data_IF_423627381308
#
_entry.id   IF_423627381308
#
_cell.length_a   1.000
_cell.length_b   1.000
_cell.length_c   1.000
_cell.angle_alpha   90.00
_cell.angle_beta   90.00
_cell.angle_gamma   90.00
#
_symmetry.space_group_name_H-M   'P 1'
#
loop_
_entity.id
_entity.type
_entity.pdbx_description
1 polymer ?
#
# COMPACT_ATOMS: atom_id res chain seq x y z
N UNK A 1 13.22 1.04 14.53
CA UNK A 1 12.45 2.09 13.96
C UNK A 1 11.45 1.52 14.13
N UNK A 2 10.63 2.96 14.49
CA UNK A 2 9.09 2.94 14.79
C UNK A 2 8.51 2.92 13.74
N UNK A 3 7.20 2.08 13.92
CA UNK A 3 6.32 2.03 12.91
C UNK A 3 5.03 1.96 13.07
N UNK A 4 4.13 2.51 12.33
CA UNK A 4 2.71 2.44 12.65
C UNK A 4 1.64 1.22 13.02
N UNK A 5 2.25 0.12 12.20
CA UNK A 5 1.69 -1.14 12.40
C UNK A 5 2.03 -1.85 13.73
N UNK A 6 3.17 -1.63 14.57
CA UNK A 6 3.34 -1.80 15.48
C UNK A 6 1.92 -1.37 16.87
N UNK A 7 1.39 -0.13 16.55
CA UNK A 7 -0.26 0.33 17.22
C UNK A 7 -1.55 -0.63 16.85
N UNK A 8 -1.22 -1.70 15.63
CA UNK A 8 -2.24 -2.29 15.40
C UNK A 8 -1.38 -3.78 15.54
N UNK A 9 -0.69 -4.54 16.05
CA UNK A 9 0.24 -5.42 16.78
C UNK A 9 -0.27 -5.69 18.10
N UNK A 10 -0.61 -3.94 19.41
CA UNK A 10 -0.66 -3.67 20.50
C UNK A 10 -2.25 -4.25 20.59
N UNK A 11 -3.58 -3.57 19.57
CA UNK A 11 -4.59 -3.86 19.23
C UNK A 11 -4.91 -5.24 19.18
N UNK A 12 -4.31 -6.11 18.45
CA UNK A 12 -4.28 -7.45 18.18
C UNK A 12 -4.02 -8.26 19.40
N UNK A 13 -2.65 -7.90 20.27
CA UNK A 13 -2.49 -8.65 21.37
C UNK A 13 -3.86 -8.28 22.40
N UNK A 14 -4.57 -7.18 22.60
CA UNK A 14 -5.78 -7.00 23.61
C UNK A 14 -7.06 -7.47 22.95
N UNK A 15 -7.30 -7.50 21.48
CA UNK A 15 -8.61 -8.47 21.47
C UNK A 15 -9.10 -9.45 22.07
N UNK A 16 -10.18 -9.50 22.53
CA UNK A 16 -10.63 -10.84 23.09
C UNK A 16 -11.09 -11.84 22.24
N UNK A 17 -11.28 -11.55 21.01
CA UNK A 17 -11.63 -12.11 19.57
C UNK A 17 -10.42 -12.62 18.57
N UNK A 18 -9.19 -12.27 19.34
CA UNK A 18 -7.79 -12.78 18.61
C UNK A 18 -8.11 -14.14 17.68
N UNK A 19 -7.18 -13.43 16.32
CA UNK A 19 -7.32 -14.99 15.42
C UNK A 19 -5.46 -14.67 15.61
N UNK A 20 -5.18 -16.07 14.46
CA UNK A 20 -3.62 -16.09 14.45
C UNK A 20 -3.48 -14.81 13.78
N UNK A 21 -1.73 -14.10 14.12
CA UNK A 21 -1.50 -13.09 12.72
C UNK A 21 -0.84 -13.60 11.93
N UNK A 22 -1.19 -13.35 10.64
CA UNK A 22 -0.31 -12.80 9.24
C UNK A 22 0.29 -11.64 9.45
N UNK A 23 1.26 -11.36 9.31
CA UNK A 23 2.08 -9.97 9.14
C UNK A 23 2.55 -10.71 7.77
N UNK A 24 1.63 -10.22 6.81
CA UNK A 24 2.24 -9.88 5.11
C UNK A 24 2.92 -9.06 4.36
N UNK A 25 3.80 -8.83 3.56
CA UNK A 25 4.56 -7.77 2.71
C UNK A 25 5.09 -8.28 2.04
N UNK A 26 6.45 -7.63 1.38
CA UNK A 26 7.45 -7.52 0.53
C UNK A 26 8.92 -7.85 1.58
N UNK A 27 9.68 -8.33 0.91
CA UNK A 27 11.02 -8.90 1.58
C UNK A 27 11.73 -7.30 1.94
N UNK A 28 12.49 -7.76 2.64
CA UNK A 28 13.24 -6.42 3.26
C UNK A 28 12.18 -5.21 3.75
N UNK A 29 11.06 -5.43 3.76
CA UNK A 29 9.99 -4.08 4.53
C UNK A 29 10.52 -4.08 5.85
N UNK A 30 11.24 -4.99 6.80
CA UNK A 30 10.92 -5.16 8.09
C UNK A 30 9.96 -6.20 9.38
N UNK A 31 9.49 -7.03 8.35
CA UNK A 31 8.48 -7.90 9.07
C UNK A 31 8.95 -8.31 10.40
N UNK A 32 10.07 -9.65 10.05
CA UNK A 32 10.84 -10.12 10.93
C UNK A 32 11.23 -9.52 12.13
N UNK A 33 12.26 -8.10 11.87
CA UNK A 33 12.42 -7.47 13.25
C UNK A 33 10.99 -6.42 13.71
N UNK A 34 10.32 -6.30 13.02
CA UNK A 34 9.36 -5.80 13.88
C UNK A 34 8.64 -6.71 14.87
N UNK A 35 8.18 -8.21 14.41
CA UNK A 35 7.58 -9.18 15.31
C UNK A 35 8.37 -9.53 16.68
N UNK A 36 9.81 -9.81 16.65
CA UNK A 36 11.10 -9.71 17.30
C UNK A 36 10.77 -8.90 17.90
N UNK A 37 10.51 -7.24 17.97
CA UNK A 37 11.14 -6.12 18.14
C UNK A 37 9.48 -5.73 19.46
N UNK A 38 8.45 -6.59 18.85
CA UNK A 38 7.39 -6.63 19.63
C UNK A 38 7.09 -7.49 20.99
N UNK A 39 7.31 -8.40 20.33
CA UNK A 39 7.97 -10.00 20.79
C UNK A 39 8.18 -9.37 22.31
N UNK A 40 9.77 -9.08 21.89
CA UNK A 40 10.74 -8.99 23.93
C UNK A 40 10.40 -7.75 23.91
N UNK A 41 9.05 -6.85 23.88
CA UNK A 41 8.69 -5.66 24.46
C UNK A 41 7.24 -6.12 25.24
N UNK A 42 6.42 -6.31 24.49
CA UNK A 42 5.01 -6.89 25.21
C UNK A 42 5.01 -8.33 25.56
N UNK A 43 6.06 -9.69 25.55
CA UNK A 43 5.78 -10.68 26.70
C UNK A 43 7.06 -10.97 27.31
N UNK A 44 6.97 -11.90 28.08
CA UNK A 44 7.76 -12.81 28.60
C UNK A 44 8.58 -13.60 28.03
N UNK A 45 8.15 -14.28 26.88
CA UNK A 45 8.99 -15.05 25.99
C UNK A 45 8.12 -15.13 24.57
N UNK A 46 9.54 -15.43 23.90
CA UNK A 46 9.14 -15.38 22.17
C UNK A 46 10.31 -16.13 21.52
N UNK A 47 9.16 -16.75 20.84
CA UNK A 47 9.61 -18.54 20.52
C UNK A 47 9.24 -18.03 18.52
N UNK A 48 10.59 -18.12 18.24
CA UNK A 48 10.88 -17.65 16.79
C UNK A 48 11.39 -18.92 16.21
N UNK A 49 10.80 -18.94 15.08
CA UNK A 49 10.81 -20.67 14.19
C UNK A 49 10.48 -19.95 12.82
N UNK A 50 12.04 -20.16 11.79
CA UNK A 50 12.25 -20.07 10.52
C UNK A 50 11.99 -21.21 9.61
N UNK A 51 10.71 -21.18 8.69
CA UNK A 51 10.27 -22.48 8.56
C UNK A 51 10.92 -23.04 6.72
N UNK A 52 11.65 -21.76 6.41
CA UNK A 52 12.67 -22.07 5.53
C UNK A 52 14.08 -22.66 5.59
N UNK A 53 14.60 -22.11 6.82
CA UNK A 53 16.14 -22.57 7.72
C UNK A 53 15.80 -23.53 8.09
N UNK A 54 14.86 -23.81 9.60
CA UNK A 54 14.18 -24.39 10.53
C UNK A 54 13.95 -25.58 9.83
N UNK A 55 14.75 -26.47 9.22
CA UNK A 55 14.14 -27.93 8.40
C UNK A 55 13.65 -28.85 9.18
N UNK A 56 13.79 -29.30 10.73
CA UNK A 56 13.38 -30.22 11.33
C UNK A 56 11.85 -29.68 11.85
N UNK A 57 11.53 -28.31 11.88
CA UNK A 57 10.47 -27.77 12.26
C UNK A 57 9.55 -27.71 11.26
N UNK A 58 9.65 -27.26 10.11
CA UNK A 58 9.29 -27.58 8.90
C UNK A 58 8.84 -28.83 8.28
N UNK A 59 9.17 -29.96 8.44
CA UNK A 59 9.17 -31.10 8.07
C UNK A 59 7.92 -31.58 9.08
N UNK A 60 8.16 -31.26 10.72
CA UNK A 60 7.02 -31.68 11.43
C UNK A 60 5.64 -31.15 10.79
N UNK A 61 5.82 -30.03 11.15
CA UNK A 61 5.25 -29.09 10.54
C UNK A 61 3.99 -29.54 9.10
N UNK A 62 4.99 -30.20 8.38
CA UNK A 62 3.92 -30.06 7.08
C UNK A 62 2.77 -31.17 6.86
N UNK A 63 3.30 -32.07 8.03
CA UNK A 63 2.05 -33.41 8.35
C UNK A 63 1.22 -33.22 9.00
N UNK A 64 -0.19 -33.18 9.21
CA UNK A 64 -1.05 -33.16 10.16
C UNK A 64 -0.65 -33.81 11.52
N UNK A 65 -1.00 -32.52 12.41
CA UNK A 65 -0.95 -33.29 13.96
C UNK A 65 -1.98 -32.50 14.31
N UNK A 66 -2.33 -33.32 16.13
CA UNK A 66 -3.00 -32.67 17.07
C UNK A 66 -2.73 -30.97 17.00
N UNK A 67 -3.22 -30.34 17.26
CA UNK A 67 -3.04 -29.14 17.91
C UNK A 67 -2.44 -28.87 19.41
N UNK A 68 -2.43 -29.91 20.33
CA UNK A 68 -1.53 -29.84 21.66
C UNK A 68 -0.70 -30.48 21.33
N UNK A 69 -0.18 -31.61 20.45
CA UNK A 69 1.10 -31.99 19.91
C UNK A 69 1.89 -31.09 19.06
N UNK A 70 1.37 -30.12 18.46
CA UNK A 70 1.81 -29.41 17.71
C UNK A 70 2.53 -28.90 18.73
N UNK A 71 2.01 -27.77 19.47
CA UNK A 71 2.42 -26.59 20.30
C UNK A 71 3.23 -27.65 21.43
N UNK A 72 3.01 -28.57 21.90
CA UNK A 72 4.72 -29.11 22.94
C UNK A 72 5.63 -29.63 22.22
N UNK A 73 5.34 -29.62 20.64
CA UNK A 73 6.91 -30.09 19.95
C UNK A 73 7.39 -28.85 19.39
N UNK A 74 7.12 -28.05 19.57
CA UNK A 74 7.37 -26.23 18.85
C UNK A 74 8.34 -25.52 20.23
N UNK A 75 7.22 -25.64 21.48
CA UNK A 75 7.76 -25.67 22.79
C UNK A 75 9.54 -26.37 22.96
N UNK A 76 9.57 -27.68 22.93
CA UNK A 76 10.52 -28.78 23.05
C UNK A 76 11.84 -28.25 21.64
N UNK A 77 11.17 -28.60 20.65
CA UNK A 77 12.08 -27.90 19.78
C UNK A 77 12.67 -26.56 19.59
N UNK A 78 11.99 -25.64 20.28
CA UNK A 78 12.79 -23.83 20.68
C UNK A 78 13.39 -23.86 21.83
N UNK A 79 13.62 -25.44 23.00
CA UNK A 79 13.72 -24.66 24.04
C UNK A 79 13.64 -23.63 24.53
N UNK A 80 12.42 -23.71 24.84
CA UNK A 80 11.61 -22.36 25.44
C UNK A 80 10.38 -22.82 25.40
N UNK A 81 9.57 -22.39 27.47
CA UNK A 81 8.12 -22.62 27.56
C UNK A 81 7.53 -21.54 26.56
N UNK A 82 6.23 -22.07 26.36
CA UNK A 82 5.27 -21.29 25.79
C UNK A 82 4.40 -21.55 26.73
N UNK A 83 4.52 -20.42 27.38
CA UNK A 83 3.05 -19.68 28.20
C UNK A 83 1.97 -19.49 27.78
N UNK A 84 0.79 -20.43 27.89
CA UNK A 84 -0.62 -19.11 27.76
C UNK A 84 -0.50 -17.73 27.91
N UNK A 85 -0.77 -16.70 27.13
CA UNK A 85 -1.12 -15.21 27.22
C UNK A 85 0.18 -14.06 27.18
N UNK A 86 0.90 -14.98 27.93
CA UNK A 86 2.38 -14.53 28.36
C UNK A 86 3.74 -15.09 27.10
N UNK A 87 3.63 -16.05 26.53
CA UNK A 87 4.35 -16.21 24.72
C UNK A 87 3.95 -15.53 23.62
N UNK A 88 4.88 -15.27 23.09
CA UNK A 88 4.59 -14.95 21.41
C UNK A 88 5.67 -15.96 20.79
N UNK A 89 4.42 -16.61 19.82
CA UNK A 89 5.15 -17.79 18.87
C UNK A 89 4.89 -17.42 17.67
N UNK A 90 6.03 -16.99 17.10
CA UNK A 90 6.34 -16.35 15.61
C UNK A 90 6.81 -17.62 14.77
N UNK A 91 6.01 -17.87 13.69
CA UNK A 91 6.36 -18.56 12.46
C UNK A 91 6.79 -18.01 11.22
N UNK A 92 8.38 -17.91 10.83
CA UNK A 92 8.54 -17.11 9.59
C UNK A 92 8.48 -17.73 8.19
N UNK A 93 7.80 -17.19 7.25
CA UNK A 93 8.43 -17.75 5.75
C UNK A 93 7.12 -19.17 5.87
N UNK A 94 5.66 -18.57 6.24
CA UNK A 94 4.30 -18.98 6.48
C UNK A 94 4.04 -20.27 4.92
N UNK A 95 4.62 -19.57 3.66
CA UNK A 95 4.34 -20.18 2.43
C UNK A 95 5.29 -20.98 2.37
N UNK A 96 6.25 -21.63 3.25
CA UNK A 96 7.01 -22.86 2.85
C UNK A 96 6.49 -24.18 3.14
N UNK A 97 5.05 -23.80 4.10
CA UNK A 97 4.16 -25.24 4.53
C UNK A 97 2.66 -24.86 4.04
N UNK A 98 2.19 -24.53 3.26
CA UNK A 98 0.56 -24.08 2.50
C UNK A 98 -0.41 -25.14 3.40
N UNK A 99 -0.36 -26.19 3.90
CA UNK A 99 -1.09 -26.85 4.62
C UNK A 99 -1.30 -26.04 6.28
N UNK A 100 -0.20 -25.74 6.69
CA UNK A 100 -0.27 -25.38 7.83
C UNK A 100 -2.10 -24.28 8.38
N UNK A 101 -2.27 -23.95 7.60
CA UNK A 101 -3.19 -23.16 7.83
C UNK A 101 -4.15 -23.71 8.68
N UNK A 102 -4.49 -25.01 8.04
CA UNK A 102 -5.54 -26.03 9.52
C UNK A 102 -4.84 -26.02 10.69
N UNK A 103 -4.24 -26.38 11.12
CA UNK A 103 -3.56 -26.50 12.50
C UNK A 103 -3.19 -25.06 13.26
N UNK A 104 -3.19 -24.04 12.55
CA UNK A 104 -3.11 -22.93 13.00
C UNK A 104 -4.59 -22.32 13.56
N UNK A 105 -5.62 -22.45 12.50
CA UNK A 105 -7.19 -22.55 12.84
C UNK A 105 -7.40 -23.51 13.89
N UNK A 106 -6.73 -25.16 13.82
CA UNK A 106 -7.07 -25.93 14.96
C UNK A 106 -6.66 -25.24 16.50
N UNK A 107 -5.39 -24.57 16.64
CA UNK A 107 -4.60 -24.07 18.01
C UNK A 107 -5.49 -22.81 18.44
N UNK A 108 -5.94 -22.25 17.09
CA UNK A 108 -6.39 -20.71 17.61
C UNK A 108 -8.03 -21.34 18.01
N UNK A 109 -8.77 -22.54 17.81
CA UNK A 109 -10.20 -22.74 17.94
C UNK A 109 -9.75 -23.35 19.90
N UNK A 110 -9.16 -24.42 20.12
CA UNK A 110 -9.10 -25.63 20.83
C UNK A 110 -8.32 -24.51 21.88
N UNK A 111 -7.16 -23.88 21.82
CA UNK A 111 -6.09 -23.07 22.52
C UNK A 111 -6.31 -21.49 22.20
N UNK A 112 -7.44 -20.76 22.12
CA UNK A 112 -7.37 -19.38 21.95
C UNK A 112 -6.27 -18.45 22.98
N UNK A 113 -6.05 -18.97 23.77
CA UNK A 113 -5.09 -17.90 24.97
C UNK A 113 -3.49 -18.18 24.60
N UNK A 114 -2.98 -18.92 23.51
CA UNK A 114 -2.14 -18.90 22.73
C UNK A 114 -1.98 -17.95 21.75
N UNK A 115 -0.78 -17.17 22.27
CA UNK A 115 -0.51 -15.67 21.05
C UNK A 115 0.60 -16.59 19.90
N UNK A 116 -0.15 -16.49 18.56
CA UNK A 116 0.61 -16.54 17.32
C UNK A 116 0.67 -15.73 16.13
N UNK A 117 2.03 -15.60 15.64
CA UNK A 117 1.84 -14.42 14.94
C UNK A 117 2.53 -15.21 13.68
N UNK A 118 2.41 -14.79 12.40
CA UNK A 118 3.30 -15.57 11.29
C UNK A 118 3.50 -14.73 10.30
N UNK A 119 4.50 -15.12 9.39
CA UNK A 119 5.06 -14.07 8.56
C UNK A 119 4.92 -14.88 6.75
N UNK A 120 4.49 -14.14 6.18
CA UNK A 120 4.06 -14.43 5.10
C UNK A 120 4.60 -13.54 3.87
N UNK A 121 5.38 -14.27 2.77
CA UNK A 121 6.06 -13.02 1.91
C UNK A 121 4.98 -12.46 0.60
N UNK A 122 4.77 -11.49 0.32
CA UNK A 122 3.81 -11.48 -0.89
C UNK A 122 2.52 -10.45 0.02
N UNK A 123 2.07 -10.11 -0.56
CA UNK A 123 0.13 -9.75 -0.22
C UNK A 123 -0.75 -10.25 -1.48
N UNK A 124 -0.52 -11.13 -1.58
CA UNK A 124 -1.68 -12.00 -2.66
C UNK A 124 -2.66 -12.56 -1.25
N UNK A 125 -3.95 -12.59 -2.32
CA UNK A 125 -4.90 -13.09 -1.58
C UNK A 125 -5.06 -14.44 -1.43
N UNK A 126 -5.13 -15.58 -0.41
CA UNK A 126 -4.58 -16.71 -0.53
C UNK A 126 -6.12 -17.32 -0.02
N UNK A 127 -6.21 -18.22 -0.42
CA UNK A 127 -7.51 -19.38 0.04
C UNK A 127 -7.51 -19.96 1.17
N UNK A 128 -6.19 -20.03 1.51
CA UNK A 128 -5.86 -20.69 3.01
C UNK A 128 -5.89 -19.91 4.38
N UNK A 129 -5.74 -19.13 3.55
CA UNK A 129 -5.64 -17.80 4.88
C UNK A 129 -6.79 -16.59 4.48
N UNK A 130 -7.62 -16.84 5.15
CA UNK A 130 -8.87 -15.99 4.94
C UNK A 130 -9.39 -15.47 6.34
N UNK A 131 -9.63 -13.70 5.82
CA UNK A 131 -10.23 -13.24 7.08
C UNK A 131 -11.12 -13.88 8.33
N UNK A 132 -11.77 -14.90 7.86
CA UNK A 132 -12.63 -15.37 8.68
C UNK A 132 -11.73 -16.55 9.77
N UNK A 133 -10.73 -16.95 9.61
CA UNK A 133 -9.84 -17.67 10.42
C UNK A 133 -9.00 -16.86 11.13
N UNK A 134 -8.14 -15.83 10.21
CA UNK A 134 -6.59 -15.08 10.05
C UNK A 134 -7.18 -13.84 10.72
N UNK A 135 -6.25 -13.22 11.43
CA UNK A 135 -6.12 -11.18 11.48
C UNK A 135 -4.66 -11.15 10.26
N UNK A 136 -5.20 -10.49 9.26
CA UNK A 136 -4.14 -10.55 8.51
C UNK A 136 -4.06 -8.86 8.29
N UNK A 137 -2.37 -8.18 8.82
CA UNK A 137 -2.15 -7.04 8.80
C UNK A 137 -0.53 -7.00 7.41
N UNK A 138 -0.64 -5.79 6.98
CA UNK A 138 -0.04 -5.39 5.70
C UNK A 138 0.79 -4.66 5.88
N UNK A 139 2.54 -4.86 6.01
CA UNK A 139 4.10 -4.24 6.41
C UNK A 139 3.99 -3.59 4.47
N UNK A 140 4.14 -2.52 4.57
CA UNK A 140 4.20 -1.94 3.25
C UNK A 140 5.77 -1.41 3.62
N UNK A 141 7.02 -0.78 2.73
CA UNK A 141 7.64 0.29 3.04
C UNK A 141 7.08 1.34 4.21
N UNK A 142 8.07 1.94 4.64
CA UNK A 142 7.60 3.20 4.92
C UNK A 142 7.42 3.99 4.57
N UNK A 143 6.16 4.88 5.31
CA UNK A 143 5.32 6.14 4.89
C UNK A 143 6.33 6.95 5.04
N UNK A 144 5.78 8.28 4.34
CA UNK A 144 6.93 9.67 5.23
C UNK A 144 6.90 9.53 6.62
N UNK A 145 6.01 9.85 7.38
CA UNK A 145 5.15 9.96 8.55
C UNK A 145 6.93 9.21 8.92
N UNK A 146 6.71 7.60 8.96
CA UNK A 146 7.23 6.55 9.58
C UNK A 146 8.97 6.67 8.89
N UNK A 147 9.49 7.49 7.91
CA UNK A 147 10.35 8.32 7.62
C UNK A 147 11.03 9.45 8.61
N UNK A 148 10.14 10.36 8.96
CA UNK A 148 10.54 11.67 9.54
C UNK A 148 10.53 10.88 11.04
N UNK A 149 10.01 10.11 11.23
CA UNK A 149 10.08 9.58 12.60
C UNK A 149 11.50 8.81 12.45
N UNK A 150 12.11 8.24 11.90
CA UNK A 150 13.19 7.38 11.85
C UNK A 150 14.29 8.56 11.54
N UNK A 151 13.96 9.71 11.47
CA UNK A 151 14.75 10.71 11.33
C UNK A 151 14.98 11.81 12.70
N UNK A 152 14.33 11.03 13.49
CA UNK A 152 14.21 11.85 14.95
C UNK A 152 13.33 13.69 14.92
N UNK A 153 13.08 13.70 13.42
CA UNK A 153 12.06 14.72 13.61
C UNK A 153 10.53 14.84 13.45
N UNK A 154 10.04 14.06 14.90
CA UNK A 154 9.04 13.91 15.66
C UNK A 154 8.18 15.39 15.32
N UNK A 155 8.96 16.14 15.86
CA UNK A 155 8.54 17.56 16.08
C UNK A 155 7.72 18.11 14.94
N UNK A 156 7.72 17.83 13.23
CA UNK A 156 7.93 18.02 11.95
C UNK A 156 6.75 17.47 12.08
N UNK A 157 6.72 15.85 11.94
CA UNK A 157 5.68 15.30 11.68
C UNK A 157 4.00 15.80 12.85
N UNK A 158 3.90 16.10 13.74
CA UNK A 158 3.39 16.86 14.46
C UNK A 158 2.64 18.10 14.17
N UNK A 159 3.55 18.56 13.85
CA UNK A 159 3.11 20.43 13.21
C UNK A 159 2.61 19.80 11.87
N UNK A 160 2.62 19.40 10.95
CA UNK A 160 2.08 18.50 9.54
C UNK A 160 0.61 18.03 10.00
N UNK A 161 0.48 17.33 11.03
CA UNK A 161 -0.63 16.96 11.26
C UNK A 161 -1.28 17.44 11.84
N UNK A 162 -1.07 18.63 12.75
CA UNK A 162 -1.64 19.66 13.25
C UNK A 162 -2.39 20.95 12.55
N UNK A 163 -1.66 21.60 11.25
CA UNK A 163 -1.59 22.15 10.31
C UNK A 163 -2.66 21.71 9.24
N UNK A 164 -2.73 20.29 9.11
CA UNK A 164 -3.68 19.26 8.23
C UNK A 164 -5.03 19.41 9.17
N UNK A 165 -5.09 19.45 10.59
CA UNK A 165 -6.61 19.29 11.07
C UNK A 165 -7.25 20.44 11.23
N UNK A 166 -6.52 21.50 11.09
CA UNK A 166 -7.14 23.08 11.41
C UNK A 166 -6.56 23.35 9.98
N UNK A 167 -6.42 23.19 8.90
CA UNK A 167 -6.27 23.43 7.57
C UNK A 167 -5.27 24.96 7.57
N UNK A 168 -4.52 25.09 8.29
CA UNK A 168 -3.70 26.47 8.35
C UNK A 168 -2.68 26.75 7.64
N UNK A 169 -2.14 27.62 6.79
CA UNK A 169 -0.08 28.05 6.64
C UNK A 169 0.39 27.59 7.43
N UNK A 170 1.79 26.59 7.40
CA UNK A 170 2.88 26.00 8.00
C UNK A 170 3.91 27.35 8.09
N UNK A 171 4.40 28.41 8.86
CA UNK A 171 5.19 28.94 8.85
C UNK A 171 6.44 28.41 7.44
N UNK A 172 6.91 29.89 7.06
CA UNK A 172 7.90 29.45 5.90
C UNK A 172 9.05 28.54 6.01
N UNK A 173 9.65 28.69 7.11
CA UNK A 173 10.87 27.82 7.13
C UNK A 173 10.78 26.60 7.96
N UNK A 174 9.39 26.51 8.17
CA UNK A 174 8.97 24.91 8.34
C UNK A 174 8.15 24.34 7.03
N UNK A 175 7.40 24.41 6.40
CA UNK A 175 7.28 24.45 5.21
C UNK A 175 8.11 24.38 4.41
N UNK A 176 9.06 24.78 4.33
CA UNK A 176 10.77 24.84 3.43
C UNK A 176 11.50 23.25 3.93
N UNK A 177 11.40 22.92 5.43
CA UNK A 177 11.91 22.46 6.04
C UNK A 177 11.06 20.68 5.71
N UNK A 178 10.08 20.85 5.46
CA UNK A 178 9.06 19.72 4.96
C UNK A 178 9.41 19.57 3.92
N UNK A 179 9.41 20.55 2.84
CA UNK A 179 9.80 20.45 1.48
C UNK A 179 10.96 19.62 0.89
N UNK A 180 11.68 19.74 2.21
CA UNK A 180 13.63 19.58 2.08
C UNK A 180 13.21 17.79 2.40
N UNK A 181 12.52 17.62 3.52
CA UNK A 181 12.42 16.51 3.78
C UNK A 181 11.85 15.30 3.20
N UNK A 182 11.09 16.00 1.95
CA UNK A 182 9.92 15.46 1.32
C UNK A 182 10.51 15.22 0.04
N UNK A 183 11.86 15.87 -0.46
CA UNK A 183 12.48 15.39 -1.51
C UNK A 183 13.36 14.77 -1.37
N UNK A 184 14.04 14.33 0.03
CA UNK A 184 14.60 13.52 0.78
C UNK A 184 14.50 12.09 0.50
N UNK A 185 12.84 12.01 0.98
CA UNK A 185 12.28 11.07 1.09
C UNK A 185 12.02 10.19 -0.13
N UNK A 186 11.92 11.34 -1.50
CA UNK A 186 11.45 10.77 -2.97
C UNK A 186 12.81 10.19 -3.32
N UNK A 187 14.06 10.23 -2.80
CA UNK A 187 15.33 10.05 -3.32
C UNK A 187 15.73 8.50 -2.47
N UNK A 188 15.10 8.30 -0.62
CA UNK A 188 15.68 7.61 -0.23
C UNK A 188 14.34 6.61 -0.52
N UNK A 189 13.66 6.87 -0.50
CA UNK A 189 12.11 5.51 -0.41
C UNK A 189 12.20 5.28 0.99
N UNK A 190 11.28 4.34 0.98
CA UNK A 190 10.45 3.94 2.50
C UNK A 190 10.93 2.51 2.67
N UNK A 191 12.16 1.85 2.21
CA UNK A 191 12.83 0.86 2.06
C UNK A 191 13.58 0.82 3.55
N UNK A 192 13.12 0.22 4.59
CA UNK A 192 14.12 0.49 5.89
C UNK A 192 15.36 0.18 5.97
N UNK A 193 15.96 -0.28 4.79
CA UNK A 193 17.55 -0.81 4.76
C UNK A 193 18.14 0.59 4.21
N UNK A 194 17.67 1.49 2.87
CA UNK A 194 17.75 2.36 2.53
C UNK A 194 17.77 4.06 3.65
N UNK A 195 16.25 3.72 4.03
CA UNK A 195 16.26 4.67 5.42
C UNK A 195 17.71 4.74 6.48
N UNK A 196 17.87 3.24 6.70
CA UNK A 196 18.81 3.54 7.81
C UNK A 196 19.97 3.59 7.26
N UNK A 197 20.18 3.72 5.99
CA UNK A 197 21.84 3.92 5.61
C UNK A 197 22.19 5.68 5.36
N UNK A 198 20.95 6.34 4.89
CA UNK A 198 20.63 7.18 4.89
C UNK A 198 20.61 7.92 6.40
N UNK A 199 20.02 7.37 7.02
CA UNK A 199 20.30 8.28 8.86
C UNK A 199 21.84 7.85 9.26
N UNK A 200 22.42 7.08 9.13
CA UNK A 200 23.98 6.85 9.30
C UNK A 200 25.04 8.17 9.49
N UNK A 201 24.52 8.67 8.09
CA UNK A 201 25.44 10.34 7.95
C UNK A 201 25.21 10.86 7.67
N UNK A 202 23.81 10.72 7.38
CA UNK A 202 23.14 11.98 6.74
C UNK A 202 22.95 12.14 4.98
N UNK A 203 24.52 10.87 4.35
CA UNK A 203 24.31 10.79 3.29
C UNK A 203 23.38 9.85 1.94
N UNK A 204 23.64 10.74 0.84
CA UNK A 204 22.87 10.05 -0.16
C UNK A 204 23.91 8.72 -1.32
N UNK A 205 25.35 9.23 -0.72
CA UNK A 205 26.00 8.38 -1.51
C UNK A 205 26.08 7.25 -2.00
N UNK A 206 25.33 6.19 -0.52
CA UNK A 206 25.25 4.67 -0.52
C UNK A 206 23.91 4.63 -0.62
N UNK A 207 22.98 5.29 -0.67
CA UNK A 207 21.82 4.63 -0.85
C UNK A 207 20.84 4.04 -2.51
N UNK A 208 22.09 4.70 -3.03
CA UNK A 208 21.50 3.91 -4.47
C UNK A 208 22.10 2.57 -4.68
N UNK A 209 22.88 2.26 -4.12
CA UNK A 209 23.51 0.64 -4.15
C UNK A 209 22.66 -0.13 -3.52
N UNK A 210 22.37 0.40 -2.11
CA UNK A 210 21.38 -0.16 -1.36
C UNK A 210 19.83 -0.27 -1.96
N UNK A 211 19.70 0.36 -2.86
CA UNK A 211 18.70 0.25 -3.54
C UNK A 211 18.51 -0.88 -4.67
N UNK A 212 20.03 -1.08 -5.42
CA UNK A 212 20.06 -1.87 -6.16
C UNK A 212 20.20 -2.88 -5.62
N UNK A 213 20.77 -3.48 -4.48
CA UNK A 213 20.84 -4.70 -3.47
C UNK A 213 19.30 -5.02 -3.59
N UNK A 214 18.37 -4.17 -3.11
CA UNK A 214 16.64 -4.19 -3.18
C UNK A 214 16.34 -5.13 -4.38
N UNK A 215 16.57 -3.87 -5.34
CA UNK A 215 15.68 -4.44 -6.94
C UNK A 215 16.35 -5.74 -7.60
N UNK A 216 17.20 -6.13 -7.18
CA UNK A 216 18.50 -7.32 -7.32
C UNK A 216 17.76 -8.72 -6.62
N UNK A 217 17.47 -8.68 -5.20
CA UNK A 217 16.28 -9.55 -4.19
C UNK A 217 14.98 -9.73 -5.29
N UNK A 218 14.50 -8.67 -5.40
CA UNK A 218 12.89 -8.41 -5.94
C UNK A 218 12.73 -9.17 -7.37
N UNK A 219 13.93 -8.84 -8.00
CA UNK A 219 14.51 -9.86 -9.53
C UNK A 219 14.74 -11.30 -9.36
N UNK A 220 14.78 -11.32 -8.34
CA UNK A 220 15.18 -12.67 -7.96
C UNK A 220 13.59 -13.27 -7.35
N UNK A 221 13.24 -12.87 -6.52
CA UNK A 221 11.90 -13.08 -6.18
C UNK A 221 10.90 -13.32 -6.87
N UNK A 222 10.90 -13.00 -8.32
CA UNK A 222 9.98 -12.28 -9.29
C UNK A 222 10.24 -13.48 -9.87
N UNK A 223 11.70 -14.28 -10.51
CA UNK A 223 12.33 -15.28 -10.59
C UNK A 223 11.86 -16.35 -10.32
N UNK A 224 11.64 -16.86 -9.13
CA UNK A 224 11.35 -17.96 -8.05
C UNK A 224 9.81 -17.68 -7.92
N UNK A 225 8.82 -16.74 -7.21
CA UNK A 225 7.55 -16.81 -7.16
C UNK A 225 6.72 -16.69 -8.54
N UNK A 226 6.79 -16.18 -9.01
CA UNK A 226 6.16 -15.83 -10.13
C UNK A 226 5.33 -17.22 -10.92
N UNK A 227 4.38 -17.51 -11.21
CA UNK A 227 4.00 -18.66 -12.04
C UNK A 227 4.63 -18.80 -13.25
N UNK A 228 4.68 -20.00 -13.94
CA UNK A 228 5.26 -20.75 -14.91
C UNK A 228 5.09 -20.17 -16.02
N UNK A 229 6.19 -19.78 -16.29
CA UNK A 229 6.52 -18.79 -17.85
C UNK A 229 5.60 -17.57 -17.66
N UNK A 230 5.79 -16.97 -16.71
CA UNK A 230 5.25 -15.76 -16.37
C UNK A 230 6.58 -14.68 -16.26
N UNK A 231 7.76 -15.39 -15.12
CA UNK A 231 8.72 -14.65 -14.54
C UNK A 231 9.51 -13.66 -15.34
N UNK A 232 9.98 -13.91 -16.78
CA UNK A 232 10.43 -12.93 -17.80
C UNK A 232 9.41 -11.48 -17.72
N UNK A 233 8.22 -11.53 -18.72
CA UNK A 233 7.45 -11.12 -18.37
C UNK A 233 7.00 -9.88 -17.09
N UNK A 234 6.73 -10.85 -16.14
CA UNK A 234 7.02 -9.87 -14.83
C UNK A 234 8.00 -8.76 -14.74
N UNK A 235 9.63 -9.85 -14.88
CA UNK A 235 10.47 -8.82 -14.76
C UNK A 235 10.42 -7.47 -15.35
N UNK A 236 10.16 -7.90 -16.66
CA UNK A 236 10.13 -6.72 -17.99
C UNK A 236 9.35 -5.81 -17.64
N UNK A 237 8.06 -6.06 -17.39
CA UNK A 237 6.71 -5.31 -16.85
C UNK A 237 7.16 -3.98 -15.43
N UNK A 238 7.67 -4.92 -14.22
CA UNK A 238 8.13 -4.16 -13.49
C UNK A 238 9.07 -3.15 -13.29
N UNK A 239 10.08 -3.07 -14.49
CA UNK A 239 10.88 -2.41 -14.41
C UNK A 239 10.81 -1.32 -15.48
N UNK A 240 9.66 -1.83 -16.36
CA UNK A 240 9.02 -0.61 -17.01
C UNK A 240 7.77 0.46 -16.30
N UNK A 241 7.65 0.23 -15.53
CA UNK A 241 7.04 0.95 -14.40
C UNK A 241 6.75 2.26 -14.60
N UNK A 242 7.90 2.77 -13.75
CA UNK A 242 8.57 4.18 -13.89
C UNK A 242 8.26 4.97 -15.16
N UNK A 243 8.98 4.25 -15.83
CA UNK A 243 9.06 5.12 -17.77
C UNK A 243 8.02 4.73 -17.97
N UNK A 244 6.60 4.76 -17.32
CA UNK A 244 5.67 4.66 -18.06
C UNK A 244 4.81 6.04 -17.55
N UNK A 245 4.96 6.27 -16.52
CA UNK A 245 4.46 7.41 -15.42
C UNK A 245 5.02 9.03 -15.66
N UNK A 246 4.86 9.81 -15.39
CA UNK A 246 5.01 11.27 -15.67
C UNK A 246 4.66 11.87 -17.23
N UNK A 247 3.83 11.25 -17.83
CA UNK A 247 3.18 11.39 -19.40
C UNK A 247 1.97 11.83 -19.38
N UNK A 248 1.47 12.98 -20.34
CA UNK A 248 0.22 12.93 -20.48
C UNK A 248 -0.58 11.60 -20.41
N UNK A 249 -0.81 10.64 -20.78
CA UNK A 249 -1.03 9.10 -20.85
C UNK A 249 -0.61 8.26 -19.87
N UNK A 250 -1.36 8.12 -18.58
CA UNK A 250 -0.58 7.45 -17.49
C UNK A 250 -0.89 6.15 -17.39
N UNK A 251 -1.75 5.63 -18.58
CA UNK A 251 -2.61 4.42 -18.84
C UNK A 251 -1.22 3.14 -19.02
N UNK A 252 -1.14 2.10 -18.17
CA UNK A 252 -0.27 1.12 -18.96
C UNK A 252 -0.34 0.65 -20.38
N UNK A 253 0.73 1.17 -20.82
CA UNK A 253 1.41 0.62 -22.51
C UNK A 253 1.89 -0.88 -22.26
N UNK A 254 1.35 -1.75 -22.93
CA UNK A 254 2.04 -3.18 -23.21
C UNK A 254 3.54 -3.17 -24.19
N UNK A 255 3.16 -1.86 -25.48
CA UNK A 255 4.00 -2.02 -26.49
C UNK A 255 5.43 -1.13 -26.00
N UNK A 256 5.31 -0.73 -24.50
CA UNK A 256 6.84 0.17 -23.98
C UNK A 256 7.15 -1.23 -23.00
N UNK A 257 6.81 -2.30 -23.23
CA UNK A 257 7.57 -3.26 -22.47
C UNK A 257 8.58 -4.16 -23.81
N UNK A 258 7.66 -4.21 -24.83
CA UNK A 258 8.19 -5.16 -25.67
C UNK A 258 7.83 -4.82 -27.11
N UNK A 259 8.47 -4.77 -28.59
CA UNK A 259 7.58 -4.78 -29.32
C UNK A 259 6.89 -6.26 -29.88
N UNK A 260 5.59 -5.71 -29.83
CA UNK A 260 4.77 -6.56 -30.08
C UNK A 260 3.40 -7.33 -28.78
N UNK A 261 4.08 -6.26 -27.64
CA UNK A 261 3.55 -6.99 -26.24
C UNK A 261 2.24 -7.04 -26.73
N UNK A 262 1.17 -7.79 -25.46
CA UNK A 262 -0.06 -7.77 -25.74
C UNK A 262 -0.85 -7.60 -24.45
N UNK A 263 -2.17 -7.03 -23.98
CA UNK A 263 -2.99 -7.37 -22.79
C UNK A 263 -2.76 -9.26 -22.27
N UNK A 264 -3.18 -10.02 -23.42
CA UNK A 264 -3.13 -11.30 -23.39
C UNK A 264 -1.75 -12.07 -22.87
N UNK A 265 -0.57 -11.64 -23.49
CA UNK A 265 0.86 -12.06 -22.93
C UNK A 265 1.16 -11.48 -21.69
N UNK A 266 0.64 -10.34 -21.58
CA UNK A 266 1.33 -9.95 -19.95
C UNK A 266 0.21 -9.60 -18.57
N UNK A 267 -0.91 -9.59 -19.20
CA UNK A 267 -1.98 -9.73 -18.08
C UNK A 267 -1.83 -11.16 -17.05
N UNK A 268 -1.96 -12.34 -16.62
CA UNK A 268 -1.39 -12.78 -15.68
C UNK A 268 0.64 -12.00 -14.82
N UNK A 269 0.72 -11.80 -15.93
CA UNK A 269 2.42 -11.16 -14.93
C UNK A 269 1.78 -9.77 -14.19
N UNK A 270 1.01 -8.93 -15.00
CA UNK A 270 0.84 -7.64 -14.29
C UNK A 270 0.02 -8.12 -12.87
N UNK A 271 -1.42 -9.28 -13.04
CA UNK A 271 -2.23 -9.43 -12.26
C UNK A 271 -1.25 -9.75 -11.13
N UNK A 272 -0.24 -10.79 -11.10
CA UNK A 272 0.92 -11.29 -10.35
C UNK A 272 1.82 -10.12 -9.39
N UNK A 273 2.09 -8.92 -10.33
CA UNK A 273 2.55 -8.37 -9.39
C UNK A 273 2.23 -7.21 -8.54
N UNK A 274 1.05 -7.66 -9.28
CA UNK A 274 -0.39 -6.22 -8.01
C UNK A 274 -0.02 -7.07 -6.60
N UNK A 275 -0.88 -8.51 -6.90
CA UNK A 275 -0.91 -9.21 -6.27
C UNK A 275 0.47 -9.25 -5.39
N UNK A 276 1.34 -9.63 -5.59
CA UNK A 276 2.35 -10.32 -5.07
C UNK A 276 2.56 -8.72 -4.34
N UNK A 277 2.40 -7.54 -4.51
CA UNK A 277 2.23 -5.89 -3.76
C UNK A 277 3.43 -5.21 -4.64
N UNK A 278 4.64 -5.68 -5.25
CA UNK A 278 4.94 -5.34 -6.18
C UNK A 278 4.68 -4.01 -6.80
N UNK A 279 3.49 -3.92 -7.36
CA UNK A 279 2.60 -2.96 -7.62
C UNK A 279 1.30 -2.40 -6.84
N UNK A 280 1.31 -1.28 -7.36
CA UNK A 280 0.07 -0.62 -7.19
C UNK A 280 -1.09 -0.35 -8.33
N UNK A 281 -2.15 -1.11 -7.80
CA UNK A 281 -2.93 -0.50 -8.99
C UNK A 281 -4.13 0.46 -9.08
N UNK A 282 -4.03 1.29 -10.18
CA UNK A 282 -5.27 2.63 -9.77
C UNK A 282 -6.17 2.10 -11.34
N UNK A 283 -7.11 1.28 -11.17
CA UNK A 283 -8.49 1.31 -12.06
C UNK A 283 -9.00 1.82 -12.64
N UNK A 284 -9.44 2.73 -13.72
CA UNK A 284 -10.56 3.08 -14.13
C UNK A 284 -12.03 3.09 -13.13
N UNK A 285 -12.50 4.08 -12.83
CA UNK A 285 -13.61 4.07 -11.47
C UNK A 285 -14.45 3.77 -12.27
N UNK A 286 -14.53 4.43 -13.56
CA UNK A 286 -16.12 4.04 -14.90
C UNK A 286 -15.98 2.35 -15.16
N UNK A 287 -15.11 1.41 -14.96
CA UNK A 287 -15.37 0.15 -15.56
C UNK A 287 -15.51 -0.43 -13.81
N UNK A 288 -16.50 -0.50 -14.15
CA UNK A 288 -17.30 -2.09 -12.98
C UNK A 288 -16.64 -3.15 -13.40
N UNK A 289 -16.44 -3.68 -13.85
CA UNK A 289 -15.51 -4.84 -13.85
C UNK A 289 -14.07 -5.02 -14.43
N UNK A 290 -13.16 -5.54 -12.96
CA UNK A 290 -11.41 -5.23 -13.37
C UNK A 290 -11.07 -6.33 -14.01
N UNK A 291 -12.12 -6.85 -15.01
CA UNK A 291 -11.19 -8.35 -15.25
C UNK A 291 -10.38 -7.65 -16.88
N UNK A 292 -9.89 -6.71 -17.05
CA UNK A 292 -9.41 -6.32 -18.06
C UNK A 292 -8.47 -5.32 -17.49
N UNK A 293 -7.30 -5.44 -17.36
CA UNK A 293 -6.47 -4.53 -16.92
C UNK A 293 -6.10 -3.48 -18.04
N UNK A 294 -7.34 -2.92 -18.87
CA UNK A 294 -6.94 -2.21 -20.11
C UNK A 294 -7.48 -0.82 -19.36
N UNK A 295 -6.64 0.20 -19.57
CA UNK A 295 -6.08 1.39 -19.03
C UNK A 295 -6.05 1.68 -17.22
N UNK A 296 -5.48 0.70 -16.94
CA UNK A 296 -4.64 0.39 -15.89
C UNK A 296 -4.02 1.52 -15.28
N UNK A 297 -4.13 2.42 -14.51
CA UNK A 297 -2.61 3.15 -13.72
C UNK A 297 -2.06 1.83 -12.86
N UNK A 298 -0.44 1.69 -12.86
CA UNK A 298 0.08 1.11 -12.28
C UNK A 298 1.69 2.17 -11.56
N UNK A 299 1.96 1.82 -10.62
CA UNK A 299 2.79 2.56 -9.79
C UNK A 299 3.41 1.66 -9.00
N UNK A 300 4.98 1.61 -8.76
CA UNK A 300 5.71 0.91 -8.31
C UNK A 300 5.42 1.22 -6.84
N UNK A 301 5.84 0.43 -5.51
CA UNK A 301 5.38 0.18 -4.58
C UNK A 301 5.98 1.17 -3.50
N UNK A 302 7.16 1.18 -3.89
CA UNK A 302 8.49 2.54 -3.03
C UNK A 302 8.69 3.26 -4.43
N UNK A 303 8.47 4.87 -3.98
CA UNK A 303 9.33 5.83 -4.80
C UNK A 303 10.67 5.80 -4.66
N UNK A 304 11.42 4.96 -3.82
CA UNK A 304 12.77 5.32 -3.85
C UNK A 304 13.00 4.58 -4.81
N UNK A 305 12.24 3.37 -5.03
CA UNK A 305 13.16 2.48 -6.25
C UNK A 305 12.35 2.42 -7.37
N UNK A 306 11.72 3.50 -7.37
CA UNK A 306 11.15 4.07 -8.85
C UNK A 306 12.09 5.08 -9.26
N UNK A 307 12.70 5.86 -8.05
CA UNK A 307 14.04 6.82 -8.38
C UNK A 307 15.20 5.86 -9.19
N UNK A 308 15.07 4.67 -8.16
CA UNK A 308 16.39 3.86 -8.53
C UNK A 308 16.23 3.13 -9.95
N UNK A 309 15.16 3.01 -10.43
CA UNK A 309 14.72 2.30 -11.97
C UNK A 309 15.18 3.43 -12.56
N UNK A 310 14.48 4.54 -12.50
CA UNK A 310 14.92 5.63 -13.33
C UNK A 310 16.30 6.20 -13.42
N UNK A 311 17.19 5.54 -12.39
CA UNK A 311 18.61 6.29 -12.39
C UNK A 311 18.33 7.62 -12.63
N UNK A 312 17.27 8.83 -11.80
CA UNK A 312 17.03 9.75 -11.63
C UNK A 312 18.64 10.16 -10.59
N UNK A 313 19.12 11.38 -11.24
CA UNK A 313 20.23 12.12 -10.18
C UNK A 313 19.00 12.45 -9.37
N UNK A 314 20.05 12.36 -8.11
CA UNK A 314 19.47 12.88 -6.45
C UNK A 314 19.18 14.48 -6.70
N UNK A 315 20.43 14.96 -7.14
CA UNK A 315 20.11 16.54 -7.49
C UNK A 315 19.00 17.35 -7.88
N UNK A 316 18.34 16.53 -9.20
CA UNK A 316 16.93 16.78 -9.97
C UNK A 316 15.68 16.89 -8.75
N UNK A 317 15.55 16.06 -7.76
CA UNK A 317 14.22 15.88 -7.16
C UNK A 317 14.75 16.69 -5.73
N UNK A 318 16.31 17.20 -5.50
CA UNK A 318 16.27 18.33 -4.65
C UNK A 318 16.11 19.47 -4.74
N UNK A 319 16.39 19.71 -6.22
CA UNK A 319 16.72 21.41 -6.98
C UNK A 319 14.75 21.80 -6.98
N UNK A 320 14.37 20.45 -6.62
CA UNK A 320 12.68 20.38 -7.45
C UNK A 320 12.51 21.25 -8.84
N UNK A 321 13.45 20.11 -9.97
CA UNK A 321 13.23 20.35 -11.14
C UNK A 321 12.05 19.49 -11.74
N UNK A 322 11.54 20.26 -12.67
CA UNK A 322 10.09 19.41 -13.49
C UNK A 322 10.59 18.90 -14.32
N UNK A 323 10.51 18.04 -14.22
CA UNK A 323 10.87 16.65 -15.47
C UNK A 323 9.47 15.71 -15.36
N UNK A 324 9.58 15.02 -16.47
CA UNK A 324 8.64 13.19 -16.57
C UNK A 324 9.35 12.19 -15.62
N UNK A 325 10.05 12.27 -15.07
CA UNK A 325 10.55 11.44 -13.98
C UNK A 325 10.66 11.79 -12.68
N UNK A 326 10.63 13.07 -12.02
CA UNK A 326 10.11 13.65 -11.45
C UNK A 326 8.60 13.95 -10.67
N UNK A 327 8.14 13.81 -11.82
CA UNK A 327 6.44 13.69 -11.92
C UNK A 327 6.18 12.24 -11.69
N UNK A 328 7.17 11.60 -12.26
CA UNK A 328 6.59 9.94 -12.24
C UNK A 328 6.92 9.05 -10.66
N UNK A 329 8.09 10.13 -9.76
CA UNK A 329 8.08 9.82 -8.85
C UNK A 329 7.33 10.38 -7.57
N UNK A 330 6.71 11.80 -7.59
CA UNK A 330 5.66 12.23 -7.08
C UNK A 330 4.13 11.66 -7.50
N UNK A 331 3.64 11.14 -8.28
CA UNK A 331 3.04 9.69 -8.65
C UNK A 331 2.74 8.75 -7.60
N UNK A 332 4.02 8.21 -7.87
CA UNK A 332 4.44 6.86 -7.06
C UNK A 332 4.74 6.98 -5.88
N UNK A 333 4.99 8.26 -4.91
CA UNK A 333 4.84 8.90 -3.87
C UNK A 333 3.57 8.99 -3.55
N UNK A 334 2.48 9.74 -4.08
CA UNK A 334 1.35 9.97 -3.79
C UNK A 334 0.48 8.38 -3.84
N UNK A 335 0.49 7.45 -5.06
CA UNK A 335 0.03 5.95 -4.73
C UNK A 335 0.01 5.52 -3.73
N UNK A 336 1.71 5.50 -3.01
CA UNK A 336 1.81 4.76 -1.68
C UNK A 336 1.46 5.19 -0.69
N UNK A 337 1.69 6.55 -0.53
CA UNK A 337 0.89 7.02 0.57
C UNK A 337 -0.50 6.84 1.43
N UNK A 338 -1.10 6.96 -0.14
CA UNK A 338 -2.48 6.61 0.03
C UNK A 338 -3.10 5.09 0.26
N UNK A 339 -2.44 4.45 -0.64
CA UNK A 339 -2.43 2.76 -0.31
C UNK A 339 -1.74 2.70 1.00
N UNK A 340 -0.96 3.17 2.01
CA UNK A 340 -0.69 2.61 3.15
C UNK A 340 -1.60 3.07 4.09
N UNK A 341 -2.48 4.15 3.28
CA UNK A 341 -3.35 4.76 4.85
C UNK A 341 -5.03 4.02 4.67
N UNK A 342 -4.72 2.93 4.17
CA UNK A 342 -5.71 2.09 3.46
C UNK A 342 -7.09 2.59 2.11
N UNK A 343 -6.48 3.44 1.61
CA UNK A 343 -7.23 4.15 0.10
C UNK A 343 -7.56 2.68 -0.68
N UNK A 344 -8.21 2.73 -0.66
CA UNK A 344 -8.38 1.69 -2.85
C UNK A 344 -8.82 2.81 -3.69
N UNK A 345 -7.85 2.68 -4.48
CA UNK A 345 -6.95 3.82 -5.65
C UNK A 345 -8.46 3.86 -6.99
N UNK A 346 -8.72 4.48 -7.69
CA UNK A 346 -8.80 4.26 -9.11
C UNK A 346 -9.04 6.22 -9.14
N UNK A 347 -8.96 5.85 -10.73
CA UNK A 347 -8.74 7.28 -11.48
C UNK A 347 -10.32 7.39 -12.48
N UNK A 348 -10.85 8.74 -12.40
CA UNK A 348 -11.54 9.37 -13.19
C UNK A 348 -10.88 9.63 -14.75
N UNK A 349 -11.91 9.87 -15.56
CA UNK A 349 -11.86 10.48 -16.60
C UNK A 349 -12.87 11.26 -17.48
N UNK A 350 -12.86 12.15 -18.40
CA UNK A 350 -14.50 12.39 -19.11
C UNK A 350 -14.05 12.02 -20.14
N UNK A 351 -14.92 11.85 -20.87
CA UNK A 351 -14.53 11.52 -22.56
C UNK A 351 -13.84 12.49 -23.13
N UNK A 352 -13.75 13.50 -22.92
CA UNK A 352 -13.34 14.64 -23.58
C UNK A 352 -11.95 15.42 -23.00
N UNK A 353 -10.89 14.95 -22.20
CA UNK A 353 -9.74 15.34 -22.08
C UNK A 353 -9.29 15.77 -20.22
N UNK A 354 -10.67 15.53 -19.35
CA UNK A 354 -9.87 15.69 -17.87
C UNK A 354 -10.04 14.22 -17.33
N UNK A 355 -9.02 14.07 -16.54
CA UNK A 355 -8.17 13.59 -15.54
C UNK A 355 -7.93 13.53 -13.96
N UNK A 356 -8.28 13.33 -12.94
CA UNK A 356 -8.48 13.35 -11.77
C UNK A 356 -7.75 12.06 -11.88
N UNK A 357 -6.74 11.75 -11.23
CA UNK A 357 -5.56 10.85 -11.04
C UNK A 357 -6.00 9.69 -9.74
N UNK A 358 -6.02 10.62 -8.76
CA UNK A 358 -6.39 9.70 -7.79
C UNK A 358 -8.12 9.95 -7.30
N UNK A 359 -8.76 8.90 -7.39
CA UNK A 359 -10.27 8.83 -6.66
C UNK A 359 -10.27 7.95 -5.62
N UNK A 360 -9.92 8.66 -4.58
CA UNK A 360 -9.32 7.53 -2.71
C UNK A 360 -10.64 6.94 -2.37
N UNK A 361 -10.80 5.75 -2.33
CA UNK A 361 -11.80 5.26 -1.81
C UNK A 361 -12.01 4.47 -0.76
N UNK A 362 -12.31 4.73 0.63
CA UNK A 362 -12.68 4.19 2.30
C UNK A 362 -13.74 4.14 2.57
N UNK A 363 -14.43 3.04 3.03
CA UNK A 363 -15.40 2.71 3.85
C UNK A 363 -17.24 3.47 2.99
N UNK A 364 -16.62 3.48 1.53
CA UNK A 364 -17.75 4.05 0.83
C UNK A 364 -17.91 5.91 0.46
N UNK A 365 -16.97 5.84 1.13
CA UNK A 365 -16.38 7.55 0.83
C UNK A 365 -15.50 7.83 -0.13
N UNK A 366 -15.10 9.14 -0.64
CA UNK A 366 -14.37 9.55 -1.71
C UNK A 366 -13.86 10.44 -1.90
N UNK A 367 -12.37 10.84 -1.82
CA UNK A 367 -11.90 11.60 -2.19
C UNK A 367 -11.07 11.91 -3.44
N UNK A 368 -11.97 12.63 -4.16
CA UNK A 368 -10.75 13.54 -5.61
C UNK A 368 -9.39 13.95 -4.82
N UNK A 369 -8.44 13.85 -5.83
CA UNK A 369 -7.10 14.34 -5.78
C UNK A 369 -6.42 14.47 -6.92
N UNK A 370 -6.56 15.46 -7.44
CA UNK A 370 -5.48 15.89 -8.21
C UNK A 370 -3.92 16.59 -8.08
N UNK A 371 -3.27 16.69 -8.79
CA UNK A 371 -1.32 17.18 -8.09
C UNK A 371 -0.98 18.15 -9.09
N UNK A 372 -0.14 18.86 -9.27
CA UNK A 372 1.05 19.61 -9.73
C UNK A 372 2.28 20.11 -9.42
N UNK A 373 2.92 19.72 -10.10
CA UNK A 373 4.43 19.84 -9.73
C UNK A 373 5.03 21.47 -9.60
N UNK A 374 4.33 22.28 -11.00
CA UNK A 374 4.14 23.80 -10.98
C UNK A 374 3.18 24.41 -10.46
N UNK A 375 3.28 25.89 -9.79
CA UNK A 375 2.36 26.14 -9.11
C UNK A 375 1.75 27.55 -10.44
N UNK A 376 2.19 26.75 -11.59
CA UNK A 376 1.11 27.78 -12.49
C UNK A 376 0.95 27.16 -14.05
N UNK A 377 0.57 25.79 -13.18
CA UNK A 377 -0.32 24.63 -14.03
C UNK A 377 -1.56 24.54 -13.63
N UNK A 378 -2.59 24.78 -14.25
CA UNK A 378 -4.29 25.41 -13.94
C UNK A 378 -5.14 24.14 -13.66
N UNK A 379 -6.00 23.87 -12.45
CA UNK A 379 -6.11 22.95 -11.66
C UNK A 379 -8.22 22.90 -12.58
N UNK A 380 -7.72 22.50 -13.66
CA UNK A 380 -9.03 22.45 -14.39
C UNK A 380 -9.38 21.03 -14.53
N UNK A 381 -9.20 20.00 -13.86
CA UNK A 381 -9.60 18.48 -13.86
C UNK A 381 -10.68 18.25 -13.03
N UNK A 382 -10.32 18.65 -11.61
CA UNK A 382 -10.86 18.78 -10.28
C UNK A 382 -12.33 19.41 -10.70
N UNK A 383 -12.42 20.80 -11.58
CA UNK A 383 -13.59 21.78 -11.20
C UNK A 383 -14.33 21.08 -12.75
N UNK A 384 -13.85 20.18 -13.94
CA UNK A 384 -14.62 19.27 -14.73
C UNK A 384 -15.53 18.26 -13.89
N UNK A 385 -14.72 17.36 -13.24
CA UNK A 385 -14.80 16.16 -12.18
C UNK A 385 -16.40 16.97 -11.14
N UNK A 386 -16.31 18.06 -10.24
CA UNK A 386 -17.34 18.59 -9.78
C UNK A 386 -18.41 19.19 -10.89
N UNK A 387 -18.46 19.45 -11.56
CA UNK A 387 -19.14 19.50 -12.44
C UNK A 387 -19.91 18.39 -13.05
N UNK A 388 -19.77 17.06 -13.36
CA UNK A 388 -19.58 16.52 -14.05
C UNK A 388 -20.48 15.57 -12.67
N UNK A 389 -20.19 15.40 -11.66
CA UNK A 389 -20.82 14.57 -10.42
C UNK A 389 -22.19 15.55 -10.52
N UNK A 390 -22.57 16.90 -10.14
CA UNK A 390 -23.43 17.67 -9.84
C UNK A 390 -24.22 17.24 -11.12
N UNK A 391 -24.04 17.30 -11.91
CA UNK A 391 -24.95 16.89 -13.05
C UNK A 391 -25.44 15.73 -13.15
N UNK A 392 -25.26 14.38 -12.83
CA UNK A 392 -25.72 13.46 -12.40
C UNK A 392 -26.68 13.11 -10.88
N UNK A 393 -26.37 13.89 -10.07
CA UNK A 393 -26.99 14.63 -9.10
C UNK A 393 -28.28 15.12 -9.22
N UNK A 394 -28.41 16.00 -10.87
CA UNK A 394 -29.21 16.88 -10.57
C UNK A 394 -30.52 15.67 -11.55
N UNK A 395 -29.73 15.00 -12.84
CA UNK A 395 -30.53 13.93 -13.55
C UNK A 395 -31.27 13.15 -12.66
N UNK A 396 -30.31 12.83 -11.70
CA UNK A 396 -31.41 11.55 -10.87
C UNK A 396 -32.63 11.51 -10.34
N UNK A 397 -32.31 12.94 -9.50
CA UNK A 397 -33.80 14.09 -8.99
C UNK A 397 -34.72 14.27 -10.11
N UNK A 398 -34.41 14.68 -11.77
CA UNK A 398 -35.57 14.94 -12.50
C UNK A 398 -36.40 13.68 -12.93
N UNK A 399 -35.65 12.16 -12.91
CA UNK A 399 -35.98 11.06 -13.17
C UNK A 399 -37.32 10.47 -11.98
N UNK A 400 -36.93 10.57 -10.69
CA UNK A 400 -37.19 10.80 -9.38
C UNK A 400 -39.21 11.50 -9.64
N UNK A 401 -39.39 12.99 -10.16
CA UNK A 401 -40.33 13.20 -9.72
C UNK A 401 -41.10 13.26 -11.56
N UNK A 402 -40.98 12.60 -12.78
CA UNK A 402 -41.98 12.00 -13.26
C UNK A 402 -42.55 10.58 -13.53
N UNK A 403 -41.89 9.78 -12.50
CA UNK A 403 -42.80 8.43 -12.24
C UNK A 403 -43.71 8.12 -10.62
N UNK A 404 -44.01 9.55 -10.56
CA UNK A 404 -44.93 9.43 -9.12
C UNK A 404 -46.52 9.44 -9.61
N UNK A 405 -47.01 9.41 -10.64
CA UNK A 405 -48.43 9.09 -11.01
C UNK A 405 -48.43 8.02 -12.01
N UNK A 406 -48.71 7.11 -11.53
CA UNK A 406 -49.46 5.83 -11.88
C UNK A 406 -49.29 4.73 -11.08
N UNK A 407 -49.86 3.90 -10.40
CA UNK A 407 -50.02 2.44 -10.26
C UNK A 407 -49.60 1.85 -9.23
N UNK A 408 -50.19 1.67 -8.12
CA UNK A 408 -50.38 0.36 -7.08
C UNK A 408 -50.01 -0.86 -7.61
N UNK A 409 -48.98 -1.75 -7.55
CA UNK A 409 -49.01 -3.26 -6.72
C UNK A 409 -47.74 -3.56 -6.10
N UNK A 410 -48.05 -3.67 -5.08
CA UNK A 410 -46.54 -4.38 -4.55
C UNK A 410 -46.19 -5.92 -4.55
N UNK A 411 -44.95 -5.46 -5.47
CA UNK A 411 -44.42 -7.19 -4.47
C UNK A 411 -42.81 -6.54 -4.42
N UNK A 412 -42.09 -7.05 -2.91
CA UNK A 412 -41.28 -7.20 -2.91
C UNK A 412 -40.18 -7.77 -3.32
N UNK A 413 -39.24 -7.74 -4.39
CA UNK A 413 -37.80 -8.43 -3.97
C UNK A 413 -36.84 -7.67 -4.16
N UNK A 414 -36.01 -8.18 -3.17
CA UNK A 414 -34.63 -7.52 -2.17
C UNK A 414 -33.39 -7.72 -3.51
N UNK A 415 -33.55 -7.25 -4.32
CA UNK A 415 -31.78 -7.56 -4.74
C UNK A 415 -31.57 -5.54 -5.15
N UNK A 416 -31.08 -5.13 -3.88
CA UNK A 416 -30.21 -4.07 -4.14
C UNK A 416 -29.22 -4.16 -5.01
N UNK A 417 -28.92 -3.94 -5.84
CA UNK A 417 -28.10 -3.87 -6.81
C UNK A 417 -27.00 -2.64 -6.68
N UNK A 418 -26.07 -2.98 -5.77
CA UNK A 418 -25.01 -1.45 -5.66
C UNK A 418 -24.96 -0.99 -6.78
N UNK A 419 -25.41 0.00 -7.18
CA UNK A 419 -25.15 1.34 -8.45
C UNK A 419 -24.29 2.03 -7.89
N UNK A 420 -23.32 2.22 -8.00
CA UNK A 420 -22.00 3.32 -8.29
C UNK A 420 -22.29 4.59 -8.06
N UNK A 421 -23.13 4.82 -8.47
CA UNK A 421 -23.81 6.45 -9.38
C UNK A 421 -24.31 7.07 -7.61
N UNK A 422 -24.18 6.86 -6.81
CA UNK A 422 -24.81 7.36 -5.67
C UNK A 422 -23.56 7.80 -4.61
N UNK A 423 -22.54 7.91 -4.78
CA UNK A 423 -21.38 8.40 -4.09
C UNK A 423 -21.16 9.78 -3.96
N UNK A 424 -21.01 10.30 -3.06
CA UNK A 424 -20.76 11.40 -2.07
C UNK A 424 -19.32 12.11 -2.42
N UNK A 425 -18.46 12.29 -3.25
CA UNK A 425 -17.33 12.60 -3.17
C UNK A 425 -17.29 13.88 -1.93
N UNK A 426 -16.84 13.51 -0.83
CA UNK A 426 -17.03 14.93 0.31
C UNK A 426 -15.82 15.42 0.26
N UNK A 427 -14.76 15.67 -0.57
CA UNK A 427 -13.29 16.16 -0.49
C UNK A 427 -12.69 16.48 -1.46
N UNK A 428 -12.02 17.56 -2.12
CA UNK A 428 -11.54 17.67 -3.54
C UNK A 428 -10.05 18.52 -2.59
N UNK A 429 -8.96 17.58 -3.41
CA UNK A 429 -7.38 18.19 -3.06
C UNK A 429 -6.61 18.26 -4.20
N UNK A 430 -6.15 19.57 -4.54
CA UNK A 430 -4.77 19.74 -4.95
C UNK A 430 -3.78 19.22 -4.71
N UNK A 431 -2.95 18.52 -4.54
CA UNK A 431 -1.48 18.22 -3.93
C UNK A 431 -0.19 19.20 -4.73
N UNK A 432 0.65 19.71 -4.11
CA UNK A 432 1.48 20.81 -4.81
C UNK A 432 2.72 20.79 -3.54
N UNK A 433 3.32 21.60 -4.23
CA UNK A 433 4.78 22.14 -3.17
C UNK A 433 4.55 23.42 -2.44
N UNK A 434 2.76 23.89 -2.75
CA UNK A 434 2.46 25.29 -1.96
C UNK A 434 1.92 24.55 -0.84
N UNK A 435 1.82 25.80 -0.03
CA UNK A 435 1.35 25.37 1.68
C UNK A 435 0.18 25.20 2.01
N UNK A 436 -0.49 24.94 2.84
CA UNK A 436 -2.00 24.51 2.99
C UNK A 436 -2.87 25.76 2.93
N UNK A 437 -3.78 25.93 1.93
CA UNK A 437 -4.56 27.04 1.81
C UNK A 437 -6.04 26.33 0.92
N UNK A 438 -6.78 26.95 1.56
CA UNK A 438 -8.07 26.50 1.04
C UNK A 438 -8.86 26.84 0.03
N UNK A 439 -9.39 26.95 -0.53
CA UNK A 439 -10.10 27.66 -2.30
C UNK A 439 -11.44 27.11 -2.05
N UNK A 440 -12.46 27.82 -2.69
CA UNK A 440 -13.92 27.87 -2.71
C UNK A 440 -14.08 26.27 -2.57
N UNK A 441 -13.99 25.52 -4.31
CA UNK A 441 -13.95 24.48 -4.67
C UNK A 441 -13.41 23.09 -4.11
N UNK A 442 -12.04 23.24 -3.94
CA UNK A 442 -11.01 22.90 -3.06
C UNK A 442 -9.75 23.15 -2.12
N UNK A 443 -9.15 21.76 -1.38
CA UNK A 443 -8.24 22.48 -1.04
C UNK A 443 -6.93 22.06 -1.72
N UNK A 444 -5.98 22.99 -0.99
CA UNK A 444 -4.45 22.96 -1.53
C UNK A 444 -3.37 22.32 -0.06
N UNK A 445 -3.17 20.80 -0.88
CA UNK A 445 -2.60 20.51 0.35
C UNK A 445 -1.10 20.20 -0.39
N UNK A 446 -0.06 20.42 0.76
CA UNK A 446 1.42 20.42 0.25
C UNK A 446 1.60 18.57 0.20
N UNK A 447 2.60 18.11 -0.71
CA UNK A 447 2.88 16.78 -1.20
C UNK A 447 3.41 16.31 0.27
N UNK A 448 4.13 17.11 1.12
CA UNK A 448 5.19 16.23 2.46
C UNK A 448 3.31 16.07 3.44
N UNK A 449 2.27 16.32 3.45
CA UNK A 449 1.09 15.96 4.18
C UNK A 449 0.12 15.02 3.54
N UNK A 450 0.40 14.30 2.69
CA UNK A 450 -0.28 13.42 1.83
C UNK A 450 -0.43 11.95 2.72
N UNK A 451 0.02 12.15 3.62
CA UNK A 451 0.65 10.81 4.75
C UNK A 451 -1.15 10.63 5.65
N UNK A 452 -1.22 12.58 5.61
CA UNK A 452 -2.64 13.08 6.86
C UNK A 452 -4.21 12.45 6.57
N UNK A 453 -4.05 11.99 4.60
CA UNK A 453 -5.57 11.57 4.05
C UNK A 453 -6.14 10.38 4.43
#
# INVERSE_FOLDING_TARGET
MRRKCTDSLIQWKKSSSRKPLILQGLRQTGKTWLLLDFGSKQYENTLYINLETDKPAADYLSIPHDPQEALLFLETYADKPLHPSTSLLILDNLQCIPQISTLLAGIALDFPQYHIATIKKGVYPDPDYTSNDFDILTLYPMDFEEFLWANAEFALAREIRAHFSTFTSMEKSLHAKALHQFHLYQITGGMPLSVLEYKKGKSLLMVPDIQQKILDLYLADITASAPKGTATPSRSSWLSLPSQLGKNSRKFQYTRIAKGATAKTYQKSLNWLIHFGLALSCPDYAKTKPETLSGLHLYPVDVGLCTRILKLPSYQLLSGEESPSCTACAETFLAQQFTQNGYNLSYWHSQNQAEVPFLLEKSGEYIAVDYRLSPHQKCRNLMRFNDSIGKNILSNNSNCKSNCDKNHNIKNNSDETNNPQNNNCKKMYLVSSENFKEKEHYRILPFYAAFCL
#
